data_IF_470631969038
#
_entry.id   IF_470631969038
#
_cell.length_a   1.000
_cell.length_b   1.000
_cell.length_c   1.000
_cell.angle_alpha   90.00
_cell.angle_beta   90.00
_cell.angle_gamma   90.00
#
_symmetry.space_group_name_H-M   'P 1'
#
loop_
_entity.id
_entity.type
_entity.pdbx_description
1 polymer ?
#
# COMPACT_ATOMS: atom_id res chain seq x y z
N UNK A 1 -11.33 9.34 -13.50
CA UNK A 1 -10.11 8.66 -13.08
C UNK A 1 -9.46 8.08 -14.26
N UNK A 2 -9.40 7.68 -15.14
CA UNK A 2 -9.02 6.96 -16.11
C UNK A 2 -8.15 7.38 -16.89
N UNK A 3 -8.84 8.67 -17.79
CA UNK A 3 -7.62 9.91 -18.18
C UNK A 3 -6.67 10.20 -17.46
N UNK A 4 -6.70 10.72 -15.88
CA UNK A 4 -6.00 11.16 -15.37
C UNK A 4 -4.58 9.90 -15.16
N UNK A 5 -4.85 8.95 -15.02
CA UNK A 5 -3.69 7.57 -14.93
C UNK A 5 -3.09 7.54 -16.04
N UNK A 6 -3.87 7.10 -17.40
CA UNK A 6 -3.51 7.24 -18.39
C UNK A 6 -2.59 7.95 -18.97
N UNK A 7 -2.76 9.55 -18.76
CA UNK A 7 -1.84 10.71 -19.09
C UNK A 7 -0.48 10.57 -18.25
N UNK A 8 -0.11 9.93 -17.23
CA UNK A 8 0.83 9.95 -16.06
C UNK A 8 0.75 10.21 -14.89
N UNK A 9 -0.79 10.04 -14.64
CA UNK A 9 -1.74 10.30 -13.02
C UNK A 9 -0.70 9.01 -12.14
N UNK A 10 -0.77 9.10 -10.99
CA UNK A 10 -0.61 7.84 -10.04
C UNK A 10 -1.56 7.64 -9.27
N UNK A 11 -1.66 6.65 -8.39
CA UNK A 11 -2.93 6.18 -7.40
C UNK A 11 -2.52 5.91 -6.20
N UNK A 12 -2.15 6.12 -5.03
CA UNK A 12 -1.93 5.04 -4.06
C UNK A 12 -3.33 4.63 -3.14
N UNK A 13 -3.61 3.13 -3.35
CA UNK A 13 -4.54 3.03 -2.69
C UNK A 13 -4.58 2.44 -1.14
N UNK A 14 -4.82 2.89 -0.12
CA UNK A 14 -4.32 2.15 0.72
C UNK A 14 -6.11 2.50 2.05
N UNK A 15 -5.52 1.89 3.39
CA UNK A 15 -6.23 1.09 4.39
C UNK A 15 -7.72 0.70 3.72
N UNK A 16 -7.88 -0.80 3.49
CA UNK A 16 -8.43 -1.32 3.03
C UNK A 16 -8.54 -2.91 3.16
N UNK A 17 -9.64 -3.69 3.83
CA UNK A 17 -9.11 -4.85 4.49
C UNK A 17 -10.10 -6.18 3.92
N UNK A 18 -9.79 -7.03 3.95
CA UNK A 18 -10.36 -8.34 4.02
C UNK A 18 -10.97 -8.56 2.50
N UNK A 19 -11.26 -9.39 2.51
CA UNK A 19 -11.97 -10.19 1.41
C UNK A 19 -12.79 -9.09 0.47
N UNK A 20 -14.21 -8.64 1.28
CA UNK A 20 -15.08 -7.22 0.79
C UNK A 20 -14.31 -6.17 0.80
N UNK A 21 -13.30 -5.45 1.19
CA UNK A 21 -12.86 -4.46 1.23
C UNK A 21 -12.11 -4.77 -0.74
N UNK A 22 -11.51 -5.81 -0.61
CA UNK A 22 -10.93 -6.43 -2.14
C UNK A 22 -11.73 -6.46 -2.94
N UNK A 23 -12.48 -6.71 -3.05
CA UNK A 23 -13.95 -7.34 -3.92
C UNK A 23 -14.65 -5.79 -4.17
N UNK A 24 -14.77 -5.09 -3.73
CA UNK A 24 -15.42 -3.71 -3.87
C UNK A 24 -14.22 -2.96 -4.44
N UNK A 25 -12.95 -2.99 -4.34
CA UNK A 25 -12.05 -2.29 -4.94
C UNK A 25 -11.79 -2.17 -6.22
N UNK A 26 -11.09 -3.58 -6.30
CA UNK A 26 -11.10 -4.83 -7.34
C UNK A 26 -12.11 -4.81 -8.70
N UNK A 27 -13.12 -4.43 -8.45
CA UNK A 27 -14.54 -4.16 -9.12
C UNK A 27 -14.49 -2.54 -9.57
N UNK A 28 -14.57 -1.48 -9.11
CA UNK A 28 -14.58 -0.37 -9.41
C UNK A 28 -13.12 0.00 -9.90
N UNK A 29 -11.96 -0.30 -9.48
CA UNK A 29 -10.95 -0.16 -10.03
C UNK A 29 -11.10 -0.37 -12.20
N UNK A 30 -11.46 -2.27 -12.14
CA UNK A 30 -11.71 -2.54 -13.27
C UNK A 30 -12.63 -1.73 -14.13
N UNK A 31 -13.50 -1.27 -13.61
CA UNK A 31 -14.74 -0.74 -14.37
C UNK A 31 -13.30 0.68 -15.15
N UNK A 32 -13.12 1.53 -14.22
CA UNK A 32 -11.77 2.32 -14.77
C UNK A 32 -10.79 2.54 -15.38
N UNK A 33 -10.35 0.80 -15.18
CA UNK A 33 -9.10 0.60 -16.27
C UNK A 33 -9.02 -1.38 -16.52
N UNK A 34 -10.17 -1.42 -17.24
CA UNK A 34 -10.70 -2.70 -17.76
C UNK A 34 -9.48 -4.02 -18.57
N UNK A 35 -8.72 -3.16 -19.11
CA UNK A 35 -7.68 -3.89 -19.75
C UNK A 35 -6.08 -3.96 -18.93
N UNK A 36 -6.08 -3.19 -17.92
CA UNK A 36 -4.85 -3.33 -16.93
C UNK A 36 -5.09 -4.25 -15.92
N UNK A 37 -4.82 -5.46 -15.49
CA UNK A 37 -4.38 -6.61 -14.89
C UNK A 37 -3.71 -5.53 -13.58
N UNK A 38 -4.48 -6.42 -12.14
CA UNK A 38 -3.79 -6.31 -11.18
C UNK A 38 -2.38 -7.33 -10.92
N UNK A 39 -1.66 -7.20 -10.01
CA UNK A 39 -0.42 -7.92 -10.05
C UNK A 39 0.26 -7.46 -8.45
N UNK A 40 0.87 -8.93 -8.32
CA UNK A 40 1.96 -8.63 -6.67
C UNK A 40 3.35 -7.80 -7.36
N UNK A 41 3.22 -6.58 -6.69
CA UNK A 41 4.88 -6.51 -6.80
C UNK A 41 5.58 -6.95 -6.29
N UNK A 42 6.46 -7.68 -7.07
CA UNK A 42 7.54 -8.70 -6.09
C UNK A 42 8.92 -7.91 -5.27
N UNK A 43 9.18 -8.51 -4.61
CA UNK A 43 10.65 -7.99 -4.13
C UNK A 43 11.74 -6.76 -4.97
N UNK A 44 11.89 -7.67 -5.89
CA UNK A 44 13.03 -6.59 -7.09
C UNK A 44 11.88 -5.66 -7.90
N UNK A 45 10.76 -5.45 -7.57
CA UNK A 45 10.40 -4.09 -7.98
C UNK A 45 11.11 -3.13 -7.85
N UNK A 46 11.20 -1.87 -9.00
CA UNK A 46 11.88 -0.48 -8.35
C UNK A 46 11.43 -0.11 -7.66
N UNK A 47 10.27 0.36 -7.61
CA UNK A 47 9.25 0.65 -6.36
C UNK A 47 9.94 0.39 -4.76
N UNK A 48 10.55 -0.59 -4.95
CA UNK A 48 10.95 -1.09 -3.30
C UNK A 48 12.51 -0.85 -3.00
N UNK A 49 13.12 0.06 -4.22
CA UNK A 49 14.70 0.37 -4.34
C UNK A 49 14.80 1.78 -4.46
N UNK A 50 14.54 2.44 -4.50
CA UNK A 50 14.23 4.21 -5.08
C UNK A 50 14.79 5.27 -4.05
N UNK A 51 14.95 4.81 -2.96
CA UNK A 51 16.17 5.24 -2.22
C UNK A 51 16.52 4.42 -1.03
N UNK A 52 15.33 3.89 -0.63
CA UNK A 52 15.77 2.76 0.74
C UNK A 52 15.26 1.27 -0.01
N UNK A 53 15.74 0.33 0.35
CA UNK A 53 16.10 -1.36 0.22
C UNK A 53 14.41 -1.37 1.61
N UNK A 54 13.61 -1.99 0.92
CA UNK A 54 12.25 -2.58 1.27
C UNK A 54 11.82 -3.87 0.76
N UNK A 55 11.97 -4.58 1.62
CA UNK A 55 12.20 -6.12 1.90
C UNK A 55 11.16 -7.01 1.74
N UNK A 56 10.43 -5.96 2.63
CA UNK A 56 8.60 -6.74 3.34
C UNK A 56 7.72 -5.38 3.34
N UNK A 57 6.39 -5.82 2.89
CA UNK A 57 5.68 -4.32 3.40
C UNK A 57 4.98 -4.60 4.80
N UNK A 58 5.39 -3.88 5.62
CA UNK A 58 4.46 -4.21 6.99
C UNK A 58 2.79 -4.17 6.87
N UNK A 59 2.29 -5.18 7.29
CA UNK A 59 1.21 -4.81 8.16
C UNK A 59 1.21 -4.00 9.43
N UNK A 60 0.70 -2.55 9.12
CA UNK A 60 0.46 -1.77 9.90
C UNK A 60 -1.51 -1.77 10.20
N UNK A 61 -1.38 -1.45 11.62
CA UNK A 61 -2.85 -1.42 11.85
C UNK A 61 -3.12 0.09 12.69
N UNK A 62 -4.18 0.68 12.77
CA UNK A 62 -4.29 1.55 13.48
C UNK A 62 -3.89 1.61 15.01
N UNK A 63 -3.49 2.58 15.40
CA UNK A 63 -3.35 2.37 16.97
C UNK A 63 -4.01 2.53 18.04
N UNK A 64 -5.06 2.09 17.99
CA UNK A 64 -5.83 1.87 19.06
C UNK A 64 -6.33 0.25 19.29
N UNK A 65 -6.21 -0.31 17.65
CA UNK A 65 -6.27 -1.51 17.82
C UNK A 65 -4.98 -2.53 17.82
N UNK A 66 -4.22 -1.27 17.95
CA UNK A 66 -2.46 -2.13 18.44
C UNK A 66 -2.19 -1.89 20.18
N UNK A 67 -3.13 -0.82 20.36
CA UNK A 67 -2.98 -0.48 21.82
C UNK A 67 -3.78 -1.97 22.94
N UNK A 68 -5.33 -2.20 21.89
CA UNK A 68 -6.03 -2.97 22.27
C UNK A 68 -5.59 -4.56 22.58
N UNK A 69 -4.87 -5.06 21.16
CA UNK A 69 -4.67 -6.56 20.90
C UNK A 69 -3.49 -6.93 20.66
N UNK A 70 -2.54 -5.87 20.70
CA UNK A 70 -0.93 -6.15 20.07
C UNK A 70 -1.17 -6.77 19.08
N UNK A 71 -2.31 -6.81 17.81
CA UNK A 71 -2.00 -7.91 16.42
C UNK A 71 -1.98 -6.54 15.68
N UNK A 72 -1.78 -6.94 14.62
CA UNK A 72 -1.81 -6.18 13.05
C UNK A 72 -2.96 -6.36 12.10
N UNK A 73 -3.65 -7.16 12.39
CA UNK A 73 -4.76 -7.92 12.07
C UNK A 73 -6.09 -7.07 12.68
N UNK A 74 -7.00 -6.14 11.20
CA UNK A 74 -8.27 -6.00 11.69
C UNK A 74 -9.19 -6.18 10.82
N UNK A 75 -9.16 -7.50 10.54
CA UNK A 75 -10.13 -8.40 9.83
C UNK A 75 -10.24 -10.12 10.14
N UNK A 76 -9.02 -10.39 11.28
CA UNK A 76 -8.87 -11.76 11.68
C UNK A 76 -8.16 -12.16 10.46
N UNK A 77 -8.41 -14.00 10.12
CA UNK A 77 -8.04 -14.82 9.20
C UNK A 77 -8.77 -13.86 7.91
N UNK A 78 -9.20 -13.04 8.05
CA UNK A 78 -9.30 -12.68 6.55
C UNK A 78 -8.82 -11.43 5.94
N UNK A 79 -7.02 -10.92 7.05
CA UNK A 79 -6.51 -9.74 7.26
C UNK A 79 -5.03 -10.31 7.34
N UNK A 80 -4.70 -11.64 6.97
CA UNK A 80 -3.73 -12.73 7.23
C UNK A 80 -1.76 -11.98 7.03
N UNK A 81 -2.40 -10.97 6.44
CA UNK A 81 -0.95 -10.48 5.98
C UNK A 81 -1.31 -8.94 5.16
N UNK A 82 -0.25 -8.26 4.94
CA UNK A 82 -0.23 -6.75 4.18
C UNK A 82 -0.23 -7.57 2.44
N UNK A 83 -0.73 -7.13 1.30
CA UNK A 83 -0.29 -6.84 0.28
C UNK A 83 -0.06 -5.80 -0.55
N UNK A 84 1.16 -5.86 -1.15
CA UNK A 84 1.16 -4.83 -2.24
C UNK A 84 1.12 -5.10 -3.43
N UNK A 85 0.51 -4.17 -4.23
CA UNK A 85 -0.36 -4.47 -5.80
C UNK A 85 -0.19 -3.87 -6.48
N UNK A 86 -0.06 -3.83 -7.89
CA UNK A 86 -0.01 -2.74 -8.69
C UNK A 86 -0.50 -3.15 -10.13
N UNK A 87 -1.05 -2.06 -10.60
CA UNK A 87 -1.52 -1.80 -12.40
C UNK A 87 -0.43 -1.04 -12.50
N UNK A 88 -0.15 -2.02 -14.32
CA UNK A 88 1.24 -0.84 -15.25
C UNK A 88 0.32 -0.56 -15.94
N UNK A 89 0.68 0.50 -17.02
CA UNK A 89 0.61 0.69 -18.35
C UNK A 89 1.46 0.00 -19.63
N UNK A 90 0.85 0.00 -20.46
CA UNK A 90 1.47 -0.74 -21.56
C UNK A 90 3.10 -0.50 -21.83
N UNK A 91 3.96 0.47 -20.69
CA UNK A 91 4.99 1.12 -20.87
C UNK A 91 5.94 0.32 -19.89
N UNK A 92 4.81 -0.62 -18.86
CA UNK A 92 5.67 -1.10 -17.55
C UNK A 92 5.78 0.26 -16.27
N UNK A 93 5.52 1.28 -16.60
CA UNK A 93 4.98 2.15 -15.39
C UNK A 93 3.71 1.76 -14.40
N UNK A 94 4.10 1.93 -13.37
CA UNK A 94 2.83 1.77 -12.80
C UNK A 94 2.23 2.94 -12.30
N UNK A 95 1.09 2.90 -12.65
CA UNK A 95 -0.02 3.74 -12.58
C UNK A 95 -0.86 3.11 -11.73
N UNK A 96 -0.94 2.47 -10.64
CA UNK A 96 -2.07 2.39 -9.58
C UNK A 96 -0.98 1.68 -8.46
N UNK A 97 -0.91 1.49 -7.41
CA UNK A 97 -0.55 1.20 -6.02
C UNK A 97 -1.27 1.00 -5.17
N UNK A 98 -1.48 -0.57 -4.55
CA UNK A 98 -2.26 -0.78 -3.55
C UNK A 98 -1.48 -1.59 -2.23
N UNK A 99 -2.07 -0.68 -0.99
CA UNK A 99 -1.56 -1.60 -0.06
C UNK A 99 -3.08 -2.24 0.80
N UNK A 100 -2.94 -3.50 0.45
CA UNK A 100 -4.25 -3.96 0.71
C UNK A 100 -4.18 -4.76 2.33
N UNK A 101 -5.23 -4.85 2.87
CA UNK A 101 -4.66 -5.56 4.62
C UNK A 101 -3.82 -4.58 5.43
N UNK A 102 -3.56 -3.90 5.02
CA UNK A 102 -2.70 -2.66 5.83
C UNK A 102 -3.12 -1.25 6.21
N UNK A 103 -3.38 -0.29 7.58
CA UNK A 103 -3.76 0.79 7.55
C UNK A 103 -2.02 1.24 7.21
N UNK A 104 -1.18 1.58 5.90
CA UNK A 104 -0.40 1.78 6.17
C UNK A 104 -0.19 3.32 6.24
N UNK A 105 -0.80 4.39 6.11
CA UNK A 105 -1.16 5.51 6.19
C UNK A 105 -1.04 5.60 8.18
N UNK A 106 -1.09 5.32 8.46
CA UNK A 106 -0.84 5.29 10.40
C UNK A 106 0.66 5.02 10.67
N UNK A 107 1.43 4.42 10.04
CA UNK A 107 2.97 4.50 10.44
C UNK A 107 3.40 6.11 10.22
N UNK A 108 2.70 7.14 9.76
CA UNK A 108 3.13 8.64 9.88
C UNK A 108 2.26 9.16 10.37
N UNK A 109 1.03 9.04 10.79
CA UNK A 109 -0.22 10.04 10.99
C UNK A 109 -0.11 10.29 12.49
N UNK A 110 0.60 9.43 13.62
CA UNK A 110 0.39 9.91 15.12
C UNK A 110 2.23 9.24 15.91
N UNK A 111 3.10 9.87 14.97
CA UNK A 111 4.28 9.59 15.51
C UNK A 111 4.39 9.69 16.95
N UNK A 112 3.80 11.01 17.41
CA UNK A 112 4.18 10.74 19.04
C UNK A 112 3.57 10.62 19.78
N UNK A 113 2.17 9.52 20.00
CA UNK A 113 1.15 8.86 20.60
C UNK A 113 1.71 8.06 21.25
N UNK A 114 2.59 7.08 20.89
CA UNK A 114 3.28 6.02 21.55
C UNK A 114 4.72 5.39 20.93
N UNK A 115 5.57 5.73 21.55
CA UNK A 115 7.29 5.26 20.91
C UNK A 115 7.10 3.39 20.62
N UNK A 116 6.38 3.04 21.20
CA UNK A 116 6.53 1.76 21.17
C UNK A 116 5.96 1.40 19.77
N UNK A 117 4.58 2.16 19.06
CA UNK A 117 4.06 2.00 18.20
C UNK A 117 4.99 2.64 16.76
N UNK A 118 5.37 3.74 17.05
CA UNK A 118 6.78 4.66 16.36
C UNK A 118 7.30 3.75 15.92
N UNK A 119 8.56 3.29 16.81
CA UNK A 119 9.57 2.39 16.62
C UNK A 119 9.22 1.12 16.15
N UNK A 120 7.70 0.24 15.83
CA UNK A 120 7.80 -0.51 15.45
C UNK A 120 7.18 -0.03 14.03
N UNK A 121 6.80 0.86 13.32
CA UNK A 121 5.69 0.59 12.21
C UNK A 121 5.82 1.88 11.74
N UNK A 122 6.29 3.17 11.76
CA UNK A 122 7.30 4.26 11.39
C UNK A 122 8.54 4.06 10.50
N UNK A 123 9.59 3.86 10.97
CA UNK A 123 10.89 3.62 9.99
C UNK A 123 10.57 3.18 8.68
N UNK A 124 9.95 1.92 8.73
CA UNK A 124 9.53 1.08 7.02
C UNK A 124 8.19 1.43 6.53
N UNK A 125 7.41 2.46 7.20
CA UNK A 125 6.35 2.86 6.81
C UNK A 125 7.04 4.36 5.70
N UNK A 126 7.54 5.03 6.59
CA UNK A 126 8.84 5.90 5.78
C UNK A 126 9.50 5.38 4.33
N UNK A 127 10.23 4.34 4.75
CA UNK A 127 11.01 3.78 3.83
C UNK A 127 10.43 3.89 2.52
N UNK A 128 8.85 2.56 2.72
CA UNK A 128 8.15 2.16 1.52
C UNK A 128 7.11 3.59 1.28
N UNK A 129 6.98 4.55 2.20
CA UNK A 129 6.40 6.09 1.67
C UNK A 129 7.52 6.67 0.72
N UNK A 130 8.43 6.80 1.03
CA UNK A 130 9.37 7.75 0.30
C UNK A 130 9.99 7.19 -1.18
N UNK A 131 9.85 5.94 -1.45
CA UNK A 131 10.37 5.11 -2.22
C UNK A 131 8.98 4.92 -3.35
N UNK A 132 7.14 5.00 -2.81
CA UNK A 132 6.63 4.89 -3.84
C UNK A 132 6.33 6.28 -4.26
N UNK A 133 6.49 7.61 -3.57
CA UNK A 133 6.65 8.86 -3.88
C UNK A 133 7.54 9.11 -4.76
N UNK A 134 9.17 8.65 -4.59
CA UNK A 134 10.34 8.87 -5.27
C UNK A 134 9.88 8.14 -7.32
N UNK A 135 9.08 6.99 -6.73
CA UNK A 135 8.81 6.37 -7.97
C UNK A 135 7.71 7.42 -8.91
N UNK A 136 6.68 7.70 -8.23
CA UNK A 136 5.41 8.68 -8.67
C UNK A 136 5.98 9.53 -9.41
N UNK A 137 6.93 10.34 -9.03
CA UNK A 137 7.02 11.54 -9.51
C UNK A 137 8.58 11.39 -10.32
N UNK A 138 9.31 10.30 -10.65
CA UNK A 138 10.00 10.08 -11.34
C UNK A 138 9.99 8.94 -12.68
N UNK A 139 8.82 8.23 -12.74
CA UNK A 139 8.41 7.45 -13.93
C UNK A 139 7.30 7.73 -14.35
#
# INVERSE_FOLDING_TARGET
>A
MRAYLLKGGFLWVDDFWGTAGWMQWSSEIHKALPEYPIFDITRDHPIRHMLYPVDDVEQVTNINNWMRTRNTSERGADSPHANFRGIADEKGRLMVVMTHNTDFGDSWERESESREFFERFSPKGYALGIDVLLYSLTH
#
